data_IF_738781627112
#
_entry.id   IF_738781627112
#
_cell.length_a   1.000
_cell.length_b   1.000
_cell.length_c   1.000
_cell.angle_alpha   90.00
_cell.angle_beta   90.00
_cell.angle_gamma   90.00
#
_symmetry.space_group_name_H-M   'P 1'
#
loop_
_entity.id
_entity.type
_entity.pdbx_description
1 polymer ?
#
# COMPACT_ATOMS: atom_id res chain seq x y z
N UNK A 1 -3.40 16.44 13.57
CA UNK A 1 -3.80 15.10 13.63
C UNK A 1 -3.32 14.11 14.54
N UNK A 2 -2.69 12.97 14.66
CA UNK A 2 -2.34 11.85 15.45
C UNK A 2 -2.43 12.52 17.11
N UNK A 3 -1.86 13.85 17.22
CA UNK A 3 -1.87 14.00 18.79
C UNK A 3 -3.51 13.98 19.13
N UNK A 4 -3.98 14.87 18.04
CA UNK A 4 -5.75 15.70 18.31
C UNK A 4 -6.52 14.29 18.54
N UNK A 5 -6.50 13.11 17.58
CA UNK A 5 -7.05 11.72 18.11
C UNK A 5 -7.04 11.06 19.12
N UNK A 6 -5.42 11.10 19.45
CA UNK A 6 -4.92 10.46 20.86
C UNK A 6 -5.85 11.04 21.65
N UNK A 7 -5.80 12.59 21.98
CA UNK A 7 -6.46 13.27 23.14
C UNK A 7 -8.00 13.25 22.97
N UNK A 8 -8.64 13.09 22.08
CA UNK A 8 -9.96 12.98 21.86
C UNK A 8 -10.80 11.87 22.25
N UNK A 9 -9.77 10.87 21.45
CA UNK A 9 -10.16 9.32 22.00
C UNK A 9 -9.81 9.10 23.34
N UNK A 10 -8.98 9.68 24.07
CA UNK A 10 -8.45 9.46 25.72
C UNK A 10 -9.61 10.05 26.23
N UNK A 11 -9.80 11.09 26.13
CA UNK A 11 -11.18 11.82 26.92
C UNK A 11 -12.55 10.85 26.74
N UNK A 12 -12.91 10.29 25.81
CA UNK A 12 -13.60 9.21 25.99
C UNK A 12 -13.45 7.83 26.05
N UNK A 13 -12.27 7.76 26.37
CA UNK A 13 -12.22 5.73 27.26
C UNK A 13 -12.29 5.32 25.47
N UNK A 14 -11.56 5.92 24.63
CA UNK A 14 -11.52 4.83 23.33
C UNK A 14 -10.17 4.70 22.80
N UNK A 15 -10.14 3.40 22.57
CA UNK A 15 -9.09 3.11 22.05
C UNK A 15 -8.33 3.09 21.25
N UNK A 16 -6.89 3.52 20.70
CA UNK A 16 -6.26 3.62 19.51
C UNK A 16 -5.52 2.62 19.07
N UNK A 17 -5.60 1.66 17.96
CA UNK A 17 -4.66 1.16 17.29
C UNK A 17 -4.09 1.56 16.08
N UNK A 18 -2.82 1.82 16.01
CA UNK A 18 -2.32 1.93 14.72
C UNK A 18 -2.16 0.76 13.53
N UNK A 19 -2.37 0.71 12.91
CA UNK A 19 -1.66 0.09 11.49
C UNK A 19 -0.70 0.89 11.43
N UNK A 20 0.34 0.04 11.54
CA UNK A 20 2.02 0.65 11.39
C UNK A 20 2.77 -0.06 10.37
N UNK A 21 2.29 -0.58 9.37
CA UNK A 21 2.13 -1.31 8.08
C UNK A 21 3.14 -0.86 7.33
N UNK A 22 3.03 0.70 7.39
CA UNK A 22 3.53 1.75 6.32
C UNK A 22 3.96 2.90 7.20
N UNK A 23 4.61 2.75 8.60
CA UNK A 23 4.79 3.92 10.05
C UNK A 23 5.78 4.86 9.30
N UNK A 24 7.10 4.09 8.77
CA UNK A 24 8.10 4.35 8.45
C UNK A 24 8.00 5.75 7.38
N UNK A 25 7.41 5.23 6.13
CA UNK A 25 7.21 6.12 5.03
C UNK A 25 6.52 7.31 5.41
N UNK A 26 5.58 6.94 6.73
CA UNK A 26 4.81 8.14 7.37
C UNK A 26 5.58 9.32 8.08
N UNK A 27 6.27 8.56 9.05
CA UNK A 27 7.15 9.67 9.65
C UNK A 27 8.27 10.48 8.94
N UNK A 28 8.99 9.93 7.69
CA UNK A 28 9.94 10.18 6.58
C UNK A 28 8.78 11.55 5.87
N UNK A 29 7.34 11.60 5.68
CA UNK A 29 6.44 12.51 5.10
C UNK A 29 6.05 13.58 6.46
N UNK A 30 6.56 13.16 7.73
CA UNK A 30 6.42 14.44 8.99
C UNK A 30 7.92 14.94 8.82
N UNK A 31 8.61 14.18 8.62
CA UNK A 31 10.45 14.64 8.64
C UNK A 31 10.53 16.01 7.12
N UNK A 32 9.94 15.67 6.35
CA UNK A 32 9.92 16.26 4.97
C UNK A 32 9.21 17.63 4.82
N UNK A 33 8.06 17.55 5.76
CA UNK A 33 6.91 18.06 5.31
C UNK A 33 5.86 18.81 6.42
N UNK A 34 6.60 18.44 7.58
CA UNK A 34 5.25 19.11 8.86
C UNK A 34 6.60 19.75 9.86
N UNK A 35 6.04 21.37 10.16
CA UNK A 35 7.41 22.64 10.55
C UNK A 35 7.48 21.81 11.67
N UNK A 36 9.13 22.14 12.29
CA UNK A 36 9.35 21.53 13.60
C UNK A 36 10.10 20.32 13.43
N UNK A 37 10.06 19.34 12.21
CA UNK A 37 10.46 18.05 12.22
C UNK A 37 11.52 17.91 11.67
N UNK A 38 12.02 18.92 10.79
CA UNK A 38 13.11 18.70 9.58
C UNK A 38 14.20 18.38 9.86
N UNK A 39 14.71 18.69 11.26
CA UNK A 39 16.15 18.31 11.94
C UNK A 39 16.04 16.76 12.81
N UNK A 40 14.90 16.76 13.09
CA UNK A 40 14.41 15.39 13.83
C UNK A 40 14.82 13.84 12.85
N UNK A 41 15.45 13.02 13.16
CA UNK A 41 16.11 11.64 13.07
C UNK A 41 14.06 10.71 12.49
N UNK A 42 14.33 9.93 11.61
CA UNK A 42 12.70 9.10 10.93
C UNK A 42 12.43 8.25 12.34
N UNK A 43 13.67 7.68 12.83
CA UNK A 43 13.32 6.80 14.43
C UNK A 43 12.58 7.77 15.19
N UNK A 44 13.28 9.13 15.75
CA UNK A 44 12.49 9.76 16.78
C UNK A 44 11.60 10.38 16.41
N UNK A 45 11.02 10.66 14.98
CA UNK A 45 9.20 10.76 14.44
C UNK A 45 8.45 9.80 14.86
N UNK A 46 9.55 8.33 13.96
CA UNK A 46 8.57 7.50 14.29
C UNK A 46 7.92 6.79 15.85
N UNK A 47 8.92 7.32 16.99
CA UNK A 47 8.64 6.75 18.12
C UNK A 47 7.54 7.46 18.96
N UNK A 48 7.76 8.86 18.31
CA UNK A 48 6.92 9.99 18.84
C UNK A 48 5.58 9.75 18.20
N UNK A 49 5.30 9.27 16.85
CA UNK A 49 4.35 9.39 16.41
C UNK A 49 3.88 7.86 16.75
N UNK A 50 4.06 6.74 17.05
CA UNK A 50 3.53 5.68 17.80
C UNK A 50 3.04 6.09 19.44
N UNK A 51 3.61 6.90 19.56
CA UNK A 51 2.90 7.23 21.55
C UNK A 51 1.98 7.61 21.55
N UNK A 52 1.32 7.91 20.40
CA UNK A 52 -0.32 8.61 20.20
C UNK A 52 -1.21 7.12 20.12
N UNK A 53 -0.98 6.24 20.41
CA UNK A 53 -1.50 4.99 20.32
C UNK A 53 -1.45 3.74 21.40
N UNK A 54 -2.31 2.92 21.49
CA UNK A 54 -2.87 1.95 23.12
C UNK A 54 -1.88 0.44 22.04
N UNK A 55 -1.15 0.52 20.85
CA UNK A 55 -0.90 -0.47 20.08
C UNK A 55 -1.01 -0.31 19.11
N UNK A 56 -0.27 -1.46 18.50
CA UNK A 56 -0.14 -1.53 16.83
C UNK A 56 -0.53 -3.18 15.98
N UNK A 57 -1.10 -3.09 15.03
CA UNK A 57 -0.92 -4.29 14.15
C UNK A 57 0.39 -3.64 13.02
N UNK A 58 1.20 -4.21 12.50
CA UNK A 58 2.21 -4.29 11.99
C UNK A 58 2.41 -5.44 10.92
N UNK A 59 2.48 -5.30 9.79
CA UNK A 59 3.07 -6.66 8.67
C UNK A 59 4.70 -5.96 8.39
N UNK A 60 5.88 -7.01 9.05
CA UNK A 60 6.94 -6.56 8.62
C UNK A 60 7.52 -6.64 7.18
N UNK A 61 6.68 -7.44 6.07
CA UNK A 61 6.45 -7.80 4.61
C UNK A 61 6.46 -5.85 4.04
N UNK A 62 6.70 -4.86 4.59
CA UNK A 62 6.39 -3.74 3.93
C UNK A 62 7.70 -3.01 4.68
N UNK A 63 7.22 -2.12 5.87
CA UNK A 63 8.54 -1.44 6.13
C UNK A 63 9.87 -2.13 6.95
N UNK A 64 9.36 -3.01 7.88
CA UNK A 64 10.72 -3.53 8.35
C UNK A 64 11.52 -4.65 7.30
N UNK A 65 11.07 -4.40 5.67
CA UNK A 65 12.33 -4.98 4.94
C UNK A 65 12.31 -6.51 4.99
N UNK A 66 11.62 -7.53 5.10
CA UNK A 66 11.31 -8.88 5.26
C UNK A 66 10.52 -9.05 4.47
N UNK A 67 10.22 -10.72 3.67
CA UNK A 67 9.91 -11.48 3.06
C UNK A 67 8.07 -11.84 3.52
N UNK A 68 8.15 -12.24 5.13
CA UNK A 68 7.89 -12.85 5.62
C UNK A 68 7.53 -12.36 7.30
N UNK A 69 6.43 -12.25 8.20
CA UNK A 69 6.30 -11.63 9.35
C UNK A 69 5.34 -10.64 9.79
N UNK A 70 4.98 -10.11 11.20
CA UNK A 70 4.10 -8.76 11.85
C UNK A 70 4.04 -9.46 13.29
N UNK A 71 3.56 -8.71 13.47
CA UNK A 71 3.45 -8.69 15.05
C UNK A 71 2.09 -7.52 15.65
N UNK A 72 1.80 -8.26 17.15
CA UNK A 72 0.68 -7.15 17.52
C UNK A 72 1.70 -6.56 18.75
N UNK A 73 1.02 -5.31 18.77
CA UNK A 73 1.94 -4.75 20.20
C UNK A 73 0.63 -3.94 21.08
N UNK A 74 1.13 -4.49 22.10
CA UNK A 74 -0.03 -3.59 22.70
C UNK A 74 0.62 -3.12 24.33
N UNK A 75 0.46 -1.53 24.61
CA UNK A 75 0.74 -1.32 26.31
C UNK A 75 -0.30 -1.37 27.08
N UNK A 76 -1.32 -2.47 26.71
CA UNK A 76 -1.90 -3.12 28.07
C UNK A 76 -2.07 -4.02 28.18
N UNK A 77 -1.98 -4.84 29.89
CA UNK A 77 -1.11 -6.28 30.25
C UNK A 77 -2.05 -7.05 29.89
N UNK A 78 -3.49 -6.46 30.51
CA UNK A 78 -4.33 -7.33 30.58
C UNK A 78 -4.83 -8.07 28.71
N UNK A 79 -4.92 -7.12 28.20
CA UNK A 79 -5.06 -7.72 26.21
C UNK A 79 -4.20 -8.31 25.91
N UNK A 80 -3.07 -7.66 25.96
CA UNK A 80 -1.70 -8.69 25.96
C UNK A 80 -1.74 -10.13 26.26
N UNK A 81 -2.14 -10.63 27.86
CA UNK A 81 -2.41 -11.53 28.22
C UNK A 81 -3.76 -12.44 27.72
N UNK A 82 -4.77 -11.87 26.81
CA UNK A 82 -5.70 -12.48 26.47
C UNK A 82 -5.11 -12.67 24.87
N UNK A 83 -4.44 -11.41 24.15
CA UNK A 83 -3.95 -11.71 22.60
C UNK A 83 -2.76 -13.29 22.98
N UNK A 84 -1.76 -13.60 23.77
CA UNK A 84 -1.20 -14.18 23.84
C UNK A 84 -1.71 -15.67 23.91
N UNK A 85 -3.10 -15.98 24.41
CA UNK A 85 -3.86 -16.96 24.66
C UNK A 85 -4.19 -17.37 23.37
N UNK A 86 -4.75 -16.37 22.29
CA UNK A 86 -5.68 -16.57 21.08
C UNK A 86 -4.34 -16.95 20.08
N UNK A 87 -3.41 -16.16 20.19
CA UNK A 87 -2.32 -16.37 18.91
C UNK A 87 -1.57 -17.82 18.93
N UNK A 88 -2.04 -18.70 19.88
CA UNK A 88 -1.87 -19.93 20.31
C UNK A 88 -2.48 -20.97 19.41
N UNK A 89 -3.65 -20.45 18.78
CA UNK A 89 -5.00 -21.28 18.40
C UNK A 89 -4.54 -21.09 16.95
N UNK A 90 -4.63 -19.65 16.44
CA UNK A 90 -3.94 -19.42 14.98
C UNK A 90 -2.89 -19.44 14.15
N UNK A 91 -1.67 -19.16 15.28
CA UNK A 91 -0.07 -18.61 14.66
C UNK A 91 0.91 -19.97 14.96
N UNK A 92 0.68 -19.76 16.47
CA UNK A 92 1.67 -20.29 17.30
C UNK A 92 2.11 -19.99 19.10
N UNK A 93 3.49 -20.49 19.40
CA UNK A 93 3.39 -19.83 21.08
C UNK A 93 3.68 -18.35 20.88
N UNK A 94 3.05 -17.28 21.73
CA UNK A 94 3.63 -15.97 21.55
C UNK A 94 5.29 -15.60 21.72
N UNK A 95 5.90 -16.93 22.21
CA UNK A 95 7.38 -16.43 21.48
C UNK A 95 7.80 -16.63 19.95
N UNK A 96 7.21 -16.85 19.14
CA UNK A 96 7.43 -16.89 17.62
C UNK A 96 6.17 -17.02 16.74
N UNK A 97 5.29 -16.99 17.34
CA UNK A 97 3.47 -16.44 16.19
C UNK A 97 3.63 -16.89 15.06
N UNK A 98 4.17 -18.04 14.84
CA UNK A 98 4.04 -18.52 13.26
C UNK A 98 5.45 -18.53 12.70
N UNK A 99 6.08 -17.33 13.16
CA UNK A 99 7.75 -17.64 12.18
C UNK A 99 8.64 -18.34 12.56
N UNK A 100 9.41 -18.48 11.77
CA UNK A 100 10.88 -19.37 12.02
C UNK A 100 11.08 -18.22 13.36
N UNK A 101 12.35 -18.85 13.55
CA UNK A 101 13.58 -17.88 14.11
C UNK A 101 14.49 -17.03 13.56
N UNK A 102 15.04 -17.47 12.55
CA UNK A 102 15.55 -16.37 11.52
C UNK A 102 14.65 -15.54 10.57
N UNK A 103 13.34 -15.89 10.62
CA UNK A 103 12.61 -14.69 10.38
C UNK A 103 12.35 -13.80 11.58
N UNK A 104 12.53 -13.89 12.50
CA UNK A 104 12.17 -12.87 13.66
C UNK A 104 13.81 -11.97 13.73
N UNK A 105 14.87 -12.57 13.41
CA UNK A 105 15.88 -12.27 13.53
C UNK A 105 16.43 -10.91 11.96
N UNK A 106 15.51 -11.90 10.65
CA UNK A 106 15.78 -10.87 9.73
C UNK A 106 15.14 -9.51 9.94
N UNK A 107 13.40 -9.64 11.02
CA UNK A 107 12.46 -8.60 10.88
C UNK A 107 13.10 -7.49 11.84
N UNK A 108 13.76 -8.00 13.25
CA UNK A 108 14.53 -7.05 14.29
C UNK A 108 15.57 -6.70 13.38
N UNK A 109 16.28 -7.30 12.54
CA UNK A 109 17.19 -6.02 11.91
C UNK A 109 16.47 -5.07 10.30
N UNK A 110 15.51 -5.24 9.86
CA UNK A 110 15.08 -4.58 8.82
C UNK A 110 14.32 -3.83 9.56
N UNK A 111 14.19 -3.84 11.01
CA UNK A 111 13.37 -2.36 11.50
C UNK A 111 14.47 -1.57 11.58
N UNK A 112 16.11 -1.84 12.26
CA UNK A 112 16.74 -0.86 12.14
C UNK A 112 17.46 0.12 11.24
N UNK A 113 17.28 -0.80 9.59
CA UNK A 113 17.50 -0.89 8.26
C UNK A 113 16.64 -0.10 7.86
N UNK A 114 15.36 0.02 8.31
CA UNK A 114 13.81 0.95 7.65
C UNK A 114 14.53 2.39 8.27
N UNK A 115 14.46 2.71 9.01
CA UNK A 115 14.74 4.23 9.98
C UNK A 115 15.38 4.56 9.40
N UNK A 116 16.56 4.04 9.25
CA UNK A 116 17.61 5.17 8.13
C UNK A 116 17.39 6.31 8.11
N UNK A 117 17.36 6.84 7.99
CA UNK A 117 17.44 8.36 6.90
C UNK A 117 17.63 8.26 5.29
N UNK A 118 18.52 7.37 5.42
CA UNK A 118 19.41 7.26 4.39
C UNK A 118 18.39 6.71 2.79
N UNK A 119 18.14 5.82 3.82
CA UNK A 119 17.34 4.56 3.25
C UNK A 119 16.00 5.06 3.07
N UNK A 120 15.31 5.50 4.15
CA UNK A 120 13.78 5.75 3.41
C UNK A 120 13.63 6.77 2.67
N UNK A 121 14.53 8.46 2.73
CA UNK A 121 14.98 9.17 1.45
C UNK A 121 15.15 8.05 -0.07
N UNK A 122 15.87 7.34 -0.10
CA UNK A 122 15.94 6.81 -1.51
C UNK A 122 14.83 5.98 -1.75
N UNK A 123 13.97 5.45 -0.67
CA UNK A 123 13.08 4.53 -1.39
C UNK A 123 11.76 5.45 -1.82
N UNK A 124 11.71 6.40 -0.82
CA UNK A 124 10.59 7.51 -1.30
C UNK A 124 10.64 8.35 -2.44
N UNK A 125 12.11 8.25 -2.77
CA UNK A 125 12.50 9.52 -4.12
C UNK A 125 12.50 8.71 -5.19
N UNK A 126 12.68 7.35 -5.14
CA UNK A 126 12.39 6.67 -6.14
C UNK A 126 10.94 6.13 -6.40
N UNK A 127 10.00 6.38 -5.85
CA UNK A 127 8.89 6.45 -5.48
C UNK A 127 8.49 7.53 -6.46
N UNK A 128 8.50 8.70 -6.15
CA UNK A 128 8.38 10.44 -6.61
C UNK A 128 9.51 10.78 -7.71
N UNK A 129 10.26 10.00 -8.12
CA UNK A 129 10.92 9.68 -9.40
C UNK A 129 10.02 9.47 -10.78
N UNK A 130 9.70 8.05 -10.55
CA UNK A 130 8.69 7.53 -11.17
C UNK A 130 7.27 8.42 -11.25
N UNK A 131 6.83 9.07 -10.60
CA UNK A 131 5.71 9.58 -10.42
C UNK A 131 6.02 11.11 -11.17
N UNK A 132 7.22 11.60 -11.20
CA UNK A 132 7.00 12.82 -11.68
C UNK A 132 7.66 12.86 -12.66
N UNK A 133 7.84 11.74 -13.58
CA UNK A 133 7.81 11.22 -15.00
C UNK A 133 6.88 10.94 -15.52
N UNK A 134 5.99 10.74 -14.86
CA UNK A 134 4.47 10.49 -15.59
C UNK A 134 3.80 11.46 -15.47
N UNK A 135 3.64 12.35 -14.64
CA UNK A 135 3.54 13.71 -14.23
C UNK A 135 3.81 14.90 -15.60
N UNK A 136 5.39 14.63 -15.86
CA UNK A 136 5.91 15.80 -16.58
C UNK A 136 5.48 14.88 -18.04
N UNK A 137 4.73 13.75 -18.27
CA UNK A 137 4.12 13.10 -19.70
C UNK A 137 2.99 13.84 -19.74
N UNK A 138 2.25 14.52 -18.35
CA UNK A 138 0.92 14.51 -18.51
C UNK A 138 0.00 13.06 -17.61
N UNK A 139 0.70 11.92 -17.96
CA UNK A 139 -0.38 11.18 -17.04
C UNK A 139 -1.16 11.35 -16.06
N UNK A 140 -2.18 10.85 -15.98
CA UNK A 140 -3.43 11.10 -14.95
C UNK A 140 -3.18 10.12 -14.00
N UNK A 141 -2.44 10.80 -12.75
CA UNK A 141 -1.57 10.04 -11.56
C UNK A 141 -2.70 10.76 -10.23
N UNK A 142 -2.50 9.95 -9.27
CA UNK A 142 -2.98 10.33 -7.49
C UNK A 142 -1.96 11.62 -7.01
N UNK A 143 -2.00 12.74 -6.64
CA UNK A 143 -0.79 13.50 -6.50
C UNK A 143 -1.71 13.92 -5.10
N UNK A 144 -0.41 14.13 -3.83
CA UNK A 144 1.08 13.98 -4.11
C UNK A 144 1.15 12.59 -4.42
N UNK A 145 2.27 12.30 -4.85
CA UNK A 145 2.90 11.05 -4.63
C UNK A 145 3.19 10.16 -3.57
N UNK A 146 2.62 9.05 -3.55
CA UNK A 146 2.68 8.81 -1.95
C UNK A 146 4.01 7.79 -1.86
N UNK A 147 4.33 7.39 -0.73
CA UNK A 147 5.74 6.45 -0.28
C UNK A 147 6.10 5.20 -0.70
N UNK A 148 4.83 4.36 -1.37
CA UNK A 148 5.03 3.16 -1.99
C UNK A 148 4.52 2.78 -3.44
N UNK A 149 4.07 4.02 -3.59
CA UNK A 149 3.49 3.64 -4.95
C UNK A 149 3.17 4.96 -5.87
N UNK A 150 2.90 4.81 -7.33
CA UNK A 150 2.18 5.69 -8.29
C UNK A 150 0.85 5.04 -8.56
N UNK A 151 -0.32 6.02 -8.03
CA UNK A 151 -1.29 5.72 -8.40
C UNK A 151 -2.01 5.87 -9.65
N UNK A 152 -1.95 5.29 -11.07
CA UNK A 152 -2.78 5.57 -12.58
C UNK A 152 -3.97 6.14 -12.03
N UNK A 153 -4.91 7.29 -11.88
CA UNK A 153 -5.90 6.91 -12.67
C UNK A 153 -6.94 7.00 -13.87
N UNK A 154 -7.31 5.44 -13.31
CA UNK A 154 -7.77 4.80 -15.11
C UNK A 154 -8.98 5.37 -15.07
N UNK A 155 -10.21 6.46 -14.62
CA UNK A 155 -11.05 6.69 -15.49
C UNK A 155 -10.75 8.02 -15.62
N UNK A 156 -9.49 8.84 -15.88
CA UNK A 156 -9.28 9.89 -17.07
C UNK A 156 -8.16 9.05 -17.71
N UNK A 157 -7.46 7.97 -17.63
CA UNK A 157 -6.45 7.38 -18.44
C UNK A 157 -7.57 6.70 -19.62
N UNK A 158 -8.50 6.49 -19.35
CA UNK A 158 -9.72 6.12 -20.37
C UNK A 158 -10.88 6.45 -20.44
N UNK A 159 -10.86 7.59 -20.90
CA UNK A 159 -12.35 8.23 -20.80
C UNK A 159 -13.76 8.01 -21.34
N UNK A 160 -13.70 7.12 -22.44
CA UNK A 160 -14.28 6.23 -23.03
C UNK A 160 -14.43 5.25 -22.50
N UNK A 161 -14.29 4.59 -21.56
CA UNK A 161 -14.65 3.24 -21.14
C UNK A 161 -15.32 3.51 -19.41
N UNK A 162 -16.86 3.05 -19.60
CA UNK A 162 -17.86 2.78 -17.98
C UNK A 162 -17.04 1.79 -17.01
N UNK A 163 -17.44 2.60 -15.56
CA UNK A 163 -15.98 1.87 -14.31
C UNK A 163 -17.00 0.25 -14.94
N UNK A 164 -17.94 0.25 -15.34
CA UNK A 164 -18.50 -1.22 -15.00
C UNK A 164 -17.94 -2.30 -16.37
N UNK A 165 -16.87 -1.77 -17.22
CA UNK A 165 -16.06 -2.18 -18.33
C UNK A 165 -15.19 -2.38 -17.65
N UNK A 166 -14.49 -2.16 -16.14
CA UNK A 166 -13.45 -2.18 -15.40
C UNK A 166 -12.19 -1.80 -15.94
N UNK A 167 -11.82 -0.62 -16.35
CA UNK A 167 -11.32 -0.03 -16.74
C UNK A 167 -9.38 0.08 -16.12
N UNK A 168 -9.51 0.36 -14.97
CA UNK A 168 -8.31 0.10 -14.39
C UNK A 168 -7.70 -1.59 -14.68
N UNK A 169 -8.49 -2.75 -14.45
CA UNK A 169 -8.79 -3.73 -14.45
C UNK A 169 -7.55 -4.13 -16.23
N UNK A 170 -8.27 -3.23 -17.81
CA UNK A 170 -7.85 -3.43 -18.10
C UNK A 170 -6.79 -2.69 -18.88
N UNK A 171 -6.04 -1.51 -18.01
CA UNK A 171 -4.84 -1.03 -18.11
C UNK A 171 -4.04 -1.80 -17.31
N UNK A 172 -4.09 -2.67 -16.16
CA UNK A 172 -3.35 -3.59 -15.91
C UNK A 172 -2.72 -4.33 -16.79
N UNK A 173 -3.88 -4.75 -17.67
CA UNK A 173 -2.84 -6.05 -18.68
C UNK A 173 -2.58 -5.67 -19.84
N UNK A 174 -3.24 -4.36 -20.30
CA UNK A 174 -2.37 -3.41 -21.31
C UNK A 174 -0.91 -3.50 -20.50
N UNK A 175 -0.05 -2.70 -19.45
CA UNK A 175 0.61 -2.68 -18.85
C UNK A 175 1.29 -3.64 -19.24
N UNK A 176 0.97 -5.03 -18.38
CA UNK A 176 1.18 -6.29 -18.96
C UNK A 176 1.89 -7.04 -20.72
N UNK A 177 0.90 -6.14 -21.56
CA UNK A 177 1.24 -6.72 -22.56
C UNK A 177 2.31 -6.12 -23.29
N UNK A 178 2.13 -5.46 -23.02
CA UNK A 178 2.97 -3.98 -23.64
C UNK A 178 4.70 -4.31 -23.17
N UNK A 179 4.65 -4.40 -21.63
CA UNK A 179 6.20 -4.40 -21.14
C UNK A 179 6.84 -5.73 -20.22
N UNK A 180 5.73 -6.76 -19.87
CA UNK A 180 5.64 -7.45 -18.89
C UNK A 180 5.54 -7.07 -17.39
N UNK A 181 5.48 -5.55 -17.37
CA UNK A 181 5.02 -4.46 -15.77
C UNK A 181 4.11 -5.41 -15.03
N UNK A 182 3.85 -6.05 -14.58
CA UNK A 182 2.79 -6.24 -13.59
C UNK A 182 2.40 -5.54 -12.80
N UNK A 183 1.29 -4.66 -12.56
CA UNK A 183 0.45 -3.64 -11.69
C UNK A 183 -0.54 -4.20 -11.36
N UNK A 184 -1.38 -4.07 -9.71
CA UNK A 184 -2.22 -3.87 -9.17
C UNK A 184 -4.00 -2.87 -9.57
N UNK A 185 -4.27 -3.55 -10.35
CA UNK A 185 -5.83 -3.34 -9.78
C UNK A 185 -6.53 -2.54 -8.23
N UNK A 186 -6.60 -1.50 -8.15
CA UNK A 186 -7.40 -0.88 -7.38
C UNK A 186 -8.27 -0.12 -7.10
N UNK A 187 -10.16 -0.66 -7.90
CA UNK A 187 -10.92 -0.05 -8.19
C UNK A 187 -12.18 -0.62 -7.96
N UNK A 188 -12.95 -0.77 -8.82
CA UNK A 188 -14.45 -1.59 -8.95
C UNK A 188 -13.98 -2.99 -8.72
N UNK A 189 -13.28 -3.46 -8.92
CA UNK A 189 -12.89 -5.06 -8.83
C UNK A 189 -12.30 -5.44 -7.45
N UNK A 190 -11.51 -4.64 -7.54
CA UNK A 190 -11.21 -4.85 -5.81
C UNK A 190 -12.25 -4.22 -4.48
N UNK A 191 -13.08 -3.43 -4.91
CA UNK A 191 -14.15 -3.34 -4.06
C UNK A 191 -15.21 -4.13 -3.60
N UNK A 192 -15.35 -5.30 -4.58
CA UNK A 192 -16.39 -6.06 -4.70
C UNK A 192 -18.16 -5.72 -4.90
N UNK A 193 -18.65 -6.24 -3.91
CA UNK A 193 -20.29 -6.16 -4.57
C UNK A 193 -20.80 -6.00 -3.15
N UNK A 194 -21.81 -5.53 -2.90
CA UNK A 194 -22.95 -4.95 -2.11
C UNK A 194 -23.09 -6.07 -1.68
N UNK A 195 -23.51 -6.75 -0.61
CA UNK A 195 -23.75 -8.04 0.03
C UNK A 195 -25.54 -8.50 -0.06
N UNK A 196 -26.18 -7.13 0.21
CA UNK A 196 -27.88 -6.84 -0.18
C UNK A 196 -27.99 -7.58 -1.71
N UNK A 197 -27.94 -6.46 -2.56
CA UNK A 197 -28.21 -5.92 -4.08
C UNK A 197 -27.14 -7.17 -5.01
N UNK A 198 -26.34 -7.61 -4.74
CA UNK A 198 -25.06 -7.42 -5.40
C UNK A 198 -24.60 -7.15 -6.80
N UNK A 199 -24.70 -5.91 -6.28
CA UNK A 199 -24.44 -4.91 -7.22
C UNK A 199 -23.41 -5.02 -7.23
N UNK A 200 -21.99 -3.84 -8.15
CA UNK A 200 -20.83 -3.95 -7.26
C UNK A 200 -20.64 -2.49 -6.92
N UNK A 201 -19.93 -2.48 -5.86
CA UNK A 201 -19.22 -1.56 -4.93
C UNK A 201 -18.63 -0.52 -6.19
N UNK A 202 -18.96 0.67 -6.65
CA UNK A 202 -18.51 1.80 -7.49
C UNK A 202 -17.86 3.24 -7.08
N UNK A 203 -16.46 3.07 -6.31
CA UNK A 203 -15.70 3.40 -5.79
C UNK A 203 -15.36 4.77 -6.51
N UNK A 204 -15.03 5.34 -6.14
CA UNK A 204 -14.84 7.03 -6.70
C UNK A 204 -13.92 7.10 -7.42
N UNK A 205 -12.43 6.74 -6.57
CA UNK A 205 -11.08 6.44 -6.90
C UNK A 205 -10.90 4.54 -8.10
N UNK A 206 -10.86 4.52 -8.91
CA UNK A 206 -10.44 3.20 -10.43
C UNK A 206 -9.43 3.43 -10.48
N UNK A 207 -8.10 2.87 -10.05
CA UNK A 207 -6.70 3.05 -10.20
C UNK A 207 -6.03 1.77 -10.53
N UNK A 208 -4.95 1.89 -11.09
CA UNK A 208 -3.76 0.83 -11.20
C UNK A 208 -2.79 1.11 -10.55
N UNK A 209 -2.22 0.76 -9.40
CA UNK A 209 -1.30 0.70 -8.31
C UNK A 209 0.48 0.13 -8.69
N UNK A 210 1.00 0.95 -9.47
CA UNK A 210 2.84 0.29 -9.43
C UNK A 210 3.43 0.57 -8.23
N UNK A 211 3.58 -0.25 -7.89
CA UNK A 211 3.98 -0.66 -6.47
C UNK A 211 4.91 -1.19 -5.94
N UNK A 212 6.29 -0.48 -5.83
CA UNK A 212 7.76 -0.58 -5.98
C UNK A 212 8.27 -1.19 -4.68
N UNK A 213 8.66 -2.51 -4.68
CA UNK A 213 9.45 -3.43 -3.54
C UNK A 213 10.41 -2.54 -3.28
N UNK A 214 10.85 -2.55 -1.92
CA UNK A 214 12.30 -2.12 -1.01
C UNK A 214 13.33 -2.55 -1.80
N UNK A 215 14.33 -1.75 -2.49
CA UNK A 215 15.51 -2.25 -2.71
C UNK A 215 15.80 -3.63 -3.47
N UNK A 216 14.86 -3.47 -4.92
CA UNK A 216 14.77 -4.54 -5.31
C UNK A 216 15.08 -3.72 -6.98
N UNK A 217 14.49 -2.68 -7.23
CA UNK A 217 14.84 -2.16 -8.48
C UNK A 217 15.29 -0.94 -8.89
N UNK A 218 15.62 -0.49 -10.08
CA UNK A 218 16.86 0.70 -10.40
C UNK A 218 15.92 2.03 -11.01
N UNK A 219 16.62 2.29 -10.71
CA UNK A 219 15.97 3.82 -11.45
C UNK A 219 15.73 3.42 -12.93
N UNK A 220 16.74 2.91 -13.53
CA UNK A 220 16.31 2.28 -15.58
C UNK A 220 15.00 1.36 -15.41
N UNK A 221 14.74 0.51 -14.55
CA UNK A 221 13.31 -0.12 -14.15
C UNK A 221 12.13 0.80 -13.58
N UNK A 222 12.12 1.70 -12.83
CA UNK A 222 11.06 3.11 -13.23
C UNK A 222 11.24 4.11 -14.66
N UNK A 223 12.58 3.82 -15.33
CA UNK A 223 12.34 4.44 -16.85
C UNK A 223 11.80 3.72 -17.79
N UNK A 224 12.23 2.00 -17.37
CA UNK A 224 11.28 1.19 -18.40
C UNK A 224 9.53 1.14 -17.85
N UNK A 225 9.29 0.99 -16.61
CA UNK A 225 8.00 1.16 -16.47
C UNK A 225 7.47 3.01 -16.90
N UNK A 226 8.04 3.74 -16.46
CA UNK A 226 7.16 4.96 -16.93
C UNK A 226 7.07 4.98 -19.05
N UNK A 227 8.25 4.72 -19.75
CA UNK A 227 8.01 4.21 -21.10
C UNK A 227 6.84 3.76 -21.46
N UNK A 228 6.71 2.42 -20.70
CA UNK A 228 5.32 1.58 -20.58
C UNK A 228 4.12 2.30 -20.74
N UNK A 229 4.22 2.90 -19.75
CA UNK A 229 3.01 3.95 -19.30
C UNK A 229 2.62 4.59 -20.10
N UNK A 230 3.39 5.07 -20.75
CA UNK A 230 3.60 6.50 -21.71
C UNK A 230 2.85 6.03 -22.77
N UNK A 231 3.47 5.18 -23.62
CA UNK A 231 3.14 4.31 -24.86
C UNK A 231 1.59 3.53 -24.97
N UNK A 232 1.47 3.04 -23.28
CA UNK A 232 -0.28 2.47 -23.84
C UNK A 232 -1.24 3.53 -23.30
N UNK A 233 -0.52 5.11 -22.55
CA UNK A 233 -1.49 6.48 -22.65
C UNK A 233 -1.75 6.68 -24.43
N UNK A 234 -0.57 6.53 -24.95
CA UNK A 234 -0.49 7.12 -26.50
C UNK A 234 -1.91 6.51 -26.89
N UNK A 235 -2.09 5.14 -26.77
CA UNK A 235 -3.27 4.34 -27.31
C UNK A 235 -4.29 3.96 -26.90
N UNK A 236 -4.36 4.77 -25.83
CA UNK A 236 -5.77 5.05 -24.78
C UNK A 236 -6.87 4.83 -25.66
N UNK A 237 -7.43 5.33 -26.48
CA UNK A 237 -8.61 5.47 -27.43
C UNK A 237 -9.20 4.45 -28.09
N UNK A 238 -8.20 2.96 -28.37
CA UNK A 238 -8.47 1.95 -28.90
C UNK A 238 -8.21 0.76 -27.78
N UNK A 239 -7.96 0.81 -26.52
CA UNK A 239 -8.50 0.19 -25.52
C UNK A 239 -9.75 -0.01 -25.38
N UNK A 240 -10.27 -1.78 -25.21
CA UNK A 240 -11.23 -2.46 -24.87
C UNK A 240 -11.67 -2.62 -23.19
N UNK A 241 -12.47 -2.63 -22.99
CA UNK A 241 -13.14 -2.99 -21.49
C UNK A 241 -13.20 -4.41 -21.46
N UNK A 242 -13.01 -4.72 -20.12
CA UNK A 242 -13.21 -6.49 -19.79
C UNK A 242 -15.04 -6.13 -19.46
N UNK A 243 -15.30 -7.11 -19.41
CA UNK A 243 -16.51 -8.70 -18.89
C UNK A 243 -15.67 -9.82 -18.01
N UNK A 244 -16.39 -9.96 -17.26
CA UNK A 244 -15.99 -10.61 -15.91
C UNK A 244 -16.90 -11.54 -16.24
N UNK A 245 -15.95 -13.00 -16.44
CA UNK A 245 -16.32 -14.49 -17.15
C UNK A 245 -16.31 -15.40 -16.00
N UNK A 246 -15.91 -15.05 -14.86
CA UNK A 246 -15.62 -16.10 -13.69
C UNK A 246 -15.23 -15.31 -12.19
N UNK A 247 -16.37 -15.20 -11.71
CA UNK A 247 -15.92 -14.51 -10.43
C UNK A 247 -16.10 -15.63 -9.16
N UNK A 248 -15.19 -15.50 -8.12
CA UNK A 248 -15.21 -16.18 -6.85
C UNK A 248 -16.57 -15.50 -5.80
N UNK A 249 -16.62 -16.47 -4.97
CA UNK A 249 -17.78 -15.93 -3.59
C UNK A 249 -17.05 -14.73 -2.92
N UNK A 250 -15.58 -14.57 -2.75
CA UNK A 250 -15.05 -14.09 -1.78
C UNK A 250 -13.91 -13.27 -2.22
N UNK A 251 -13.35 -12.10 -2.29
CA UNK A 251 -12.33 -11.60 -2.93
C UNK A 251 -12.18 -11.67 -3.70
N UNK A 252 -13.50 -11.19 -4.54
CA UNK A 252 -12.85 -11.17 -6.47
C UNK A 252 -11.49 -11.07 -7.04
N UNK A 253 -10.88 -9.97 -6.66
CA UNK A 253 -9.69 -9.36 -7.20
C UNK A 253 -8.65 -10.52 -7.44
N UNK A 254 -8.71 -11.71 -6.71
CA UNK A 254 -7.80 -12.42 -6.25
C UNK A 254 -7.76 -13.64 -7.36
N UNK A 255 -8.98 -13.87 -7.89
CA UNK A 255 -8.87 -15.16 -8.69
C UNK A 255 -10.60 -14.94 -9.76
N UNK A 256 -10.83 -13.90 -9.65
CA UNK A 256 -11.70 -12.98 -11.15
C UNK A 256 -10.59 -13.62 -12.51
N UNK A 257 -11.68 -13.84 -13.82
CA UNK A 257 -11.23 -14.00 -14.52
C UNK A 257 -12.40 -13.10 -15.66
N UNK A 258 -11.34 -12.47 -16.64
CA UNK A 258 -12.17 -11.85 -17.63
C UNK A 258 -11.93 -11.70 -18.87
N UNK A 259 -12.63 -11.55 -19.99
CA UNK A 259 -12.17 -11.44 -21.58
C UNK A 259 -12.52 -10.52 -21.98
N UNK A 260 -11.90 -9.41 -22.89
CA UNK A 260 -12.43 -8.42 -23.89
C UNK A 260 -13.47 -8.05 -24.33
N UNK A 261 -14.55 -7.07 -24.13
CA UNK A 261 -15.40 -6.88 -24.92
C UNK A 261 -15.38 -6.97 -26.12
#
# INVERSE_FOLDING_TARGET
NAREVHELATRHGIKVMLDATRAVENAYFIQQRESGYATKTVADILREFCSYSDGCTMSGKKDALVNIGGWLALNDEQHYAEASNLVVLYEGLHTYGGMAGRDMEAMARGIVESVADDHIRARVGQVEYLGRKLIDAAIPVVRPIGGHAVYLDAKAFYPHLDQEQFPAQALTASLYEDSGVRAMERGIVSAGRDKETGKNHRPALELVRLTIPRRVYTQAHMDLTAESVIEVYDKRLTARGLKLVHEPRYLRFFQARFAPL
#
